data_IF_814084024976
#
_entry.id   IF_814084024976
#
_cell.length_a   1.000
_cell.length_b   1.000
_cell.length_c   1.000
_cell.angle_alpha   90.00
_cell.angle_beta   90.00
_cell.angle_gamma   90.00
#
_symmetry.space_group_name_H-M   'P 1'
#
loop_
_entity.id
_entity.type
_entity.pdbx_description
1 polymer ?
#
# COMPACT_ATOMS: atom_id res chain seq x y z
N UNK A 1 -12.98 -10.98 34.14
CA UNK A 1 -12.99 -10.28 34.90
C UNK A 1 -11.48 -8.76 34.32
N UNK A 2 -10.24 -9.13 34.93
CA UNK A 2 -9.06 -8.84 34.03
C UNK A 2 -8.91 -8.40 32.60
N UNK A 3 -9.61 -9.27 31.93
CA UNK A 3 -9.72 -8.98 29.98
C UNK A 3 -10.45 -7.75 29.71
N UNK A 4 -11.68 -7.49 30.61
CA UNK A 4 -12.30 -6.27 30.43
C UNK A 4 -11.60 -4.81 30.23
N UNK A 5 -11.28 -4.59 31.74
CA UNK A 5 -9.74 -3.81 32.07
C UNK A 5 -8.86 -3.41 31.45
N UNK A 6 -8.49 -4.15 30.98
CA UNK A 6 -7.35 -3.96 30.10
C UNK A 6 -7.96 -3.21 28.21
N UNK A 7 -8.97 -3.41 28.07
CA UNK A 7 -9.94 -3.13 26.66
C UNK A 7 -10.24 -1.78 26.87
N UNK A 8 -10.99 -1.50 28.24
CA UNK A 8 -11.49 0.20 28.43
C UNK A 8 -10.03 0.97 28.38
N UNK A 9 -8.94 0.45 28.97
CA UNK A 9 -7.82 1.44 28.98
C UNK A 9 -7.36 2.07 27.80
N UNK A 10 -7.51 1.09 26.89
CA UNK A 10 -6.58 1.21 25.34
C UNK A 10 -7.92 1.77 24.51
N UNK A 11 -9.04 1.34 25.04
CA UNK A 11 -9.65 2.11 23.93
C UNK A 11 -9.91 3.84 24.94
N UNK A 12 -9.66 4.04 25.77
CA UNK A 12 -9.44 5.40 26.09
C UNK A 12 -8.31 5.81 25.95
N UNK A 13 -7.08 5.88 25.68
CA UNK A 13 -6.04 5.84 25.38
C UNK A 13 -5.70 5.76 24.01
N UNK A 14 -6.88 4.70 22.97
CA UNK A 14 -6.64 5.86 21.68
C UNK A 14 -7.61 6.71 21.96
N UNK A 15 -8.69 6.76 22.23
CA UNK A 15 -10.00 7.99 22.45
C UNK A 15 -9.05 9.60 22.35
N UNK A 16 -8.31 9.69 23.89
CA UNK A 16 -7.64 10.92 23.87
C UNK A 16 -6.60 11.16 22.95
N UNK A 17 -5.51 9.83 22.65
CA UNK A 17 -4.65 10.11 21.17
C UNK A 17 -5.27 10.79 19.92
N UNK A 18 -6.86 10.40 19.71
CA UNK A 18 -7.25 10.54 18.69
C UNK A 18 -8.28 12.26 18.87
N UNK A 19 -8.35 12.57 20.01
CA UNK A 19 -8.91 13.77 20.40
C UNK A 19 -7.87 14.82 20.57
N UNK A 20 -6.88 14.54 20.73
CA UNK A 20 -5.45 15.46 20.77
C UNK A 20 -5.31 15.64 19.44
N UNK A 21 -5.50 15.40 18.24
CA UNK A 21 -5.36 15.26 17.09
C UNK A 21 -6.42 16.08 16.07
N UNK A 22 -7.78 15.78 17.31
CA UNK A 22 -8.99 16.49 16.08
C UNK A 22 -9.26 18.11 16.10
N UNK A 23 -8.06 18.58 16.74
CA UNK A 23 -8.49 19.93 17.16
C UNK A 23 -7.65 21.07 15.90
N UNK A 24 -7.19 19.83 15.03
CA UNK A 24 -6.46 20.61 14.17
C UNK A 24 -6.82 20.07 12.46
N UNK A 25 -7.98 20.27 12.75
CA UNK A 25 -9.13 19.94 10.89
C UNK A 25 -8.21 20.38 10.09
N UNK A 26 -7.32 21.52 9.69
CA UNK A 26 -6.27 22.01 8.70
C UNK A 26 -5.24 20.59 8.39
N UNK A 27 -4.52 20.42 9.54
CA UNK A 27 -3.42 19.10 9.60
C UNK A 27 -4.02 17.70 9.14
N UNK A 28 -5.03 17.69 9.73
CA UNK A 28 -5.72 16.25 9.46
C UNK A 28 -5.97 16.41 7.77
N UNK A 29 -6.34 17.43 7.33
CA UNK A 29 -6.70 17.59 5.87
C UNK A 29 -5.56 17.69 5.13
N UNK A 30 -4.32 18.46 5.44
CA UNK A 30 -2.87 18.05 4.52
C UNK A 30 -2.55 16.96 4.87
N UNK A 31 -2.96 15.83 6.16
CA UNK A 31 -2.03 14.54 6.12
C UNK A 31 -2.94 13.95 4.68
N UNK A 32 -3.95 13.90 5.24
CA UNK A 32 -5.21 13.22 4.05
C UNK A 32 -5.04 13.19 2.74
N UNK A 33 -4.90 14.87 2.16
CA UNK A 33 -4.23 15.00 0.52
C UNK A 33 -2.95 14.42 0.72
N UNK A 34 -1.65 14.67 1.49
CA UNK A 34 -0.68 14.14 1.37
C UNK A 34 -0.73 12.27 1.23
N UNK A 35 -1.69 11.04 1.85
CA UNK A 35 -1.90 10.00 1.55
C UNK A 35 -2.32 9.67 0.50
N UNK A 36 -3.36 10.71 -0.20
CA UNK A 36 -3.78 10.35 -1.26
C UNK A 36 -2.94 10.24 -2.40
N UNK A 37 -1.86 11.42 -2.38
CA UNK A 37 -0.89 11.75 -3.25
C UNK A 37 0.04 10.53 -3.21
N UNK A 38 0.47 10.44 -2.36
CA UNK A 38 1.42 9.22 -2.17
C UNK A 38 0.80 7.55 -2.70
N UNK A 39 -0.51 7.64 -2.47
CA UNK A 39 -1.48 6.19 -2.87
C UNK A 39 -1.43 6.62 -4.60
N UNK A 40 -1.14 7.65 -5.22
CA UNK A 40 -1.82 8.11 -6.39
C UNK A 40 -0.25 8.12 -7.33
N UNK A 41 0.42 8.46 -6.70
CA UNK A 41 2.19 7.86 -7.49
C UNK A 41 2.00 6.76 -7.20
N UNK A 42 1.80 5.81 -6.42
CA UNK A 42 2.00 4.43 -6.39
C UNK A 42 1.38 3.75 -7.03
N UNK A 43 0.52 4.10 -7.80
CA UNK A 43 -0.49 3.41 -8.77
C UNK A 43 -0.17 3.96 -10.14
N UNK A 44 0.17 5.16 -10.37
CA UNK A 44 0.91 5.79 -11.64
C UNK A 44 1.90 5.10 -11.99
N UNK A 45 2.80 4.77 -10.77
CA UNK A 45 3.85 3.91 -10.97
C UNK A 45 3.65 2.66 -11.50
N UNK A 46 2.66 2.00 -11.39
CA UNK A 46 2.50 -0.07 -11.86
C UNK A 46 2.11 0.69 -13.25
N UNK A 47 1.15 1.99 -13.40
CA UNK A 47 0.78 1.79 -15.25
C UNK A 47 1.91 2.33 -15.86
N UNK A 48 3.02 2.86 -15.68
CA UNK A 48 4.44 2.99 -16.18
C UNK A 48 5.36 1.51 -16.08
N UNK A 49 5.02 0.54 -14.72
CA UNK A 49 5.15 -0.31 -15.11
C UNK A 49 4.67 -1.44 -15.93
N UNK A 50 3.25 -1.18 -16.49
CA UNK A 50 2.85 -2.33 -17.48
C UNK A 50 3.07 -1.67 -18.76
N UNK A 51 3.50 -0.49 -19.02
CA UNK A 51 3.77 -0.28 -20.26
C UNK A 51 5.38 -0.44 -20.68
N UNK A 52 6.12 -0.95 -19.74
CA UNK A 52 7.41 -1.20 -19.64
C UNK A 52 7.45 -2.90 -20.26
N UNK A 53 6.19 -3.44 -19.76
CA UNK A 53 6.47 -4.83 -20.08
C UNK A 53 5.73 -4.53 -21.55
N UNK A 54 5.24 -3.56 -22.07
CA UNK A 54 4.61 -3.89 -23.66
C UNK A 54 3.08 -4.02 -23.24
N UNK A 55 2.58 -3.93 -22.04
CA UNK A 55 1.18 -4.42 -22.09
C UNK A 55 0.32 -3.13 -21.43
N UNK A 56 -0.82 -3.02 -21.78
CA UNK A 56 -1.87 -2.04 -21.71
C UNK A 56 -2.82 -3.02 -20.21
N UNK A 57 -2.81 -1.47 -19.56
CA UNK A 57 -4.25 -1.69 -18.45
C UNK A 57 -3.70 -0.39 -18.72
N UNK A 58 -5.75 -0.17 -18.18
CA UNK A 58 -6.51 0.94 -17.98
C UNK A 58 -6.02 1.87 -17.00
N UNK A 59 -5.84 2.81 -16.93
CA UNK A 59 -5.31 3.94 -15.52
C UNK A 59 -6.51 3.55 -14.80
N UNK A 60 -7.57 3.69 -15.18
CA UNK A 60 -8.77 3.72 -14.35
C UNK A 60 -9.04 1.81 -13.53
N UNK A 61 -9.00 1.32 -14.26
CA UNK A 61 -8.47 -0.27 -13.72
C UNK A 61 -7.30 -0.49 -12.84
N UNK A 62 -6.64 0.16 -12.63
CA UNK A 62 -5.34 -0.08 -11.98
C UNK A 62 -5.89 0.63 -10.27
N UNK A 63 -6.31 1.92 -10.51
CA UNK A 63 -7.27 3.14 -9.44
C UNK A 63 -8.14 2.24 -8.73
N UNK A 64 -9.00 1.40 -9.52
CA UNK A 64 -10.25 0.93 -8.53
C UNK A 64 -9.70 -0.66 -7.91
N UNK A 65 -9.01 -1.27 -8.84
CA UNK A 65 -8.15 -2.77 -8.00
C UNK A 65 -7.10 -2.72 -6.99
N UNK A 66 -6.24 -1.65 -7.35
CA UNK A 66 -4.87 -1.32 -6.27
C UNK A 66 -5.65 -1.26 -5.03
N UNK A 67 -5.85 -0.43 -4.53
CA UNK A 67 -6.71 -0.36 -3.04
C UNK A 67 -7.09 -1.48 -2.76
N UNK A 68 -8.24 -2.25 -3.30
CA UNK A 68 -8.46 -3.69 -3.08
C UNK A 68 -7.07 -4.51 -2.70
N UNK A 69 -6.08 -4.88 -3.91
CA UNK A 69 -4.86 -5.48 -3.28
C UNK A 69 -4.01 -4.74 -2.11
N UNK A 70 -3.91 -3.74 -2.29
CA UNK A 70 -3.32 -2.97 -0.92
C UNK A 70 -4.12 -3.52 0.36
N UNK A 71 -4.95 -3.45 0.92
CA UNK A 71 -5.73 -3.82 1.47
C UNK A 71 -5.41 -5.13 2.15
N UNK A 72 -5.81 -6.02 1.06
CA UNK A 72 -5.68 -7.93 0.75
C UNK A 72 -3.97 -7.81 1.23
N UNK A 73 -3.08 -7.41 0.78
CA UNK A 73 -2.08 -7.06 1.53
C UNK A 73 -1.49 -6.84 2.97
N UNK A 74 -2.02 -5.86 3.26
CA UNK A 74 -2.22 -4.88 5.09
C UNK A 74 -3.28 -6.49 5.90
N UNK A 75 -3.33 -7.57 5.27
CA UNK A 75 -3.92 -8.78 6.42
C UNK A 75 -2.73 -9.63 6.30
N UNK A 76 -2.36 -9.36 7.96
CA UNK A 76 -1.52 -10.67 8.35
C UNK A 76 -1.25 -11.65 8.22
N UNK A 77 -1.50 -12.35 6.85
CA UNK A 77 -1.91 -13.41 6.49
C UNK A 77 -0.35 -14.40 5.73
N UNK A 78 0.57 -13.42 5.39
CA UNK A 78 1.73 -13.48 4.39
C UNK A 78 2.82 -12.66 5.02
N UNK A 79 4.12 -12.83 4.86
CA UNK A 79 5.15 -12.02 5.18
C UNK A 79 5.20 -10.87 4.14
N UNK A 80 4.90 -9.61 4.85
CA UNK A 80 4.27 -8.37 3.94
C UNK A 80 3.68 -8.65 2.30
N UNK A 81 2.41 -9.42 2.35
CA UNK A 81 1.81 -9.65 1.09
C UNK A 81 2.69 -10.60 0.21
N UNK A 82 3.86 -11.32 0.51
CA UNK A 82 4.47 -12.26 -0.29
C UNK A 82 3.85 -13.53 -0.90
N UNK A 83 3.79 -14.20 -1.40
CA UNK A 83 2.38 -14.89 -2.49
C UNK A 83 0.82 -14.60 -2.63
N UNK A 84 0.34 -13.61 -1.58
CA UNK A 84 -0.96 -13.33 -1.60
C UNK A 84 -0.97 -11.83 -2.99
N UNK A 85 0.14 -11.02 -2.85
CA UNK A 85 0.47 -10.13 -3.84
C UNK A 85 0.17 -10.44 -5.59
N UNK A 86 1.46 -11.23 -5.47
CA UNK A 86 1.61 -12.19 -6.70
C UNK A 86 0.39 -13.11 -6.95
N UNK A 87 -0.45 -13.52 -6.18
CA UNK A 87 -1.94 -14.19 -6.83
C UNK A 87 -2.78 -13.05 -7.04
N UNK A 88 -2.98 -11.97 -5.91
CA UNK A 88 -3.86 -10.77 -6.53
C UNK A 88 -3.77 -10.09 -7.75
N UNK A 89 -2.71 -10.04 -8.27
CA UNK A 89 -2.09 -9.44 -9.48
C UNK A 89 -2.57 -10.22 -10.34
N UNK A 90 -2.68 -11.62 -10.02
CA UNK A 90 -2.50 -12.31 -11.25
C UNK A 90 -4.22 -12.90 -11.30
N UNK A 91 -4.77 -12.73 -10.37
CA UNK A 91 -6.63 -12.71 -10.18
C UNK A 91 -7.16 -11.21 -10.69
N UNK A 92 -6.46 -10.28 -10.66
CA UNK A 92 -7.37 -9.06 -10.92
C UNK A 92 -6.71 -9.18 -12.58
N UNK A 93 -5.61 -8.85 -12.72
CA UNK A 93 -4.72 -8.39 -13.85
C UNK A 93 -5.02 -9.58 -15.29
N UNK A 94 -4.79 -11.11 -14.89
CA UNK A 94 -4.32 -11.86 -15.91
C UNK A 94 -5.67 -11.65 -17.44
N UNK A 95 -7.38 -11.54 -16.81
CA UNK A 95 -7.86 -11.35 -17.69
C UNK A 95 -7.61 -10.16 -18.80
N UNK A 96 -6.62 -9.06 -18.33
CA UNK A 96 -6.29 -8.36 -19.58
C UNK A 96 -4.91 -8.35 -20.08
N UNK A 97 -3.57 -9.03 -19.77
CA UNK A 97 -2.60 -9.25 -19.65
C UNK A 97 -2.02 -10.46 -19.87
N UNK A 98 -2.75 -11.39 -19.67
CA UNK A 98 -2.48 -13.13 -19.04
C UNK A 98 -1.30 -13.35 -17.89
N UNK A 99 -1.92 -14.06 -17.51
CA UNK A 99 -0.77 -15.02 -16.03
C UNK A 99 0.29 -14.44 -15.91
N UNK A 100 1.22 -14.56 -16.95
CA UNK A 100 2.51 -14.60 -16.92
C UNK A 100 3.14 -13.07 -17.03
N UNK A 101 2.53 -12.19 -17.56
CA UNK A 101 2.70 -10.15 -17.70
C UNK A 101 2.12 -9.89 -16.24
N UNK A 102 0.86 -10.55 -15.77
CA UNK A 102 0.31 -10.17 -14.59
C UNK A 102 0.90 -10.80 -13.57
N UNK A 103 1.72 -11.43 -13.06
CA UNK A 103 2.91 -12.05 -12.64
C UNK A 103 4.36 -11.40 -12.43
N UNK A 104 4.73 -10.98 -13.79
CA UNK A 104 5.77 -10.05 -14.36
C UNK A 104 5.64 -8.71 -13.47
N UNK A 105 4.44 -8.05 -13.44
CA UNK A 105 3.93 -6.73 -13.20
C UNK A 105 4.53 -6.97 -11.53
N UNK A 106 3.70 -8.14 -11.07
CA UNK A 106 3.87 -7.74 -9.37
C UNK A 106 5.44 -8.03 -8.73
N UNK A 107 5.75 -8.89 -9.47
CA UNK A 107 7.76 -8.76 -9.38
C UNK A 107 8.45 -7.57 -9.63
N UNK A 108 8.05 -7.08 -10.84
CA UNK A 108 8.58 -5.73 -10.93
C UNK A 108 7.68 -4.41 -9.98
N UNK A 109 7.03 -4.61 -9.48
CA UNK A 109 6.63 -3.72 -8.05
C UNK A 109 7.11 -4.14 -7.00
N UNK A 110 7.39 -5.25 -7.08
CA UNK A 110 8.33 -5.74 -5.71
C UNK A 110 9.71 -4.88 -5.49
N UNK A 111 10.32 -5.52 -6.71
CA UNK A 111 11.33 -4.97 -6.99
C UNK A 111 11.74 -3.14 -7.06
N UNK A 112 11.01 -2.20 -7.51
CA UNK A 112 10.35 -1.18 -7.23
C UNK A 112 10.24 -0.60 -5.99
N UNK A 113 9.43 -1.82 -5.04
CA UNK A 113 9.46 -1.30 -3.41
C UNK A 113 10.95 -1.79 -2.97
N UNK A 114 11.60 -2.51 -3.33
CA UNK A 114 12.75 -2.89 -2.12
C UNK A 114 13.61 -2.01 -2.93
N UNK A 115 14.05 -1.52 -3.90
CA UNK A 115 14.89 -0.31 -4.58
C UNK A 115 14.72 1.06 -3.66
N UNK A 116 13.41 1.19 -3.22
CA UNK A 116 13.21 2.11 -2.82
C UNK A 116 13.14 2.14 -1.65
N UNK A 117 12.87 0.71 -0.83
CA UNK A 117 13.38 0.71 0.17
C UNK A 117 14.93 0.44 1.23
N UNK A 118 15.54 0.23 -0.33
CA UNK A 118 17.19 0.20 0.24
C UNK A 118 17.78 1.37 0.26
N UNK A 119 17.38 2.87 -0.60
CA UNK A 119 17.91 3.84 -1.01
C UNK A 119 17.27 4.68 0.45
N UNK A 120 15.82 4.38 1.26
CA UNK A 120 15.87 5.05 2.21
C UNK A 120 16.63 4.16 3.32
N UNK A 121 17.30 3.06 3.47
CA UNK A 121 18.24 2.51 4.13
C UNK A 121 19.56 2.87 4.17
N UNK A 122 20.24 3.20 3.09
CA UNK A 122 20.76 4.02 2.36
C UNK A 122 20.90 5.11 3.45
N UNK A 123 20.25 6.37 3.20
CA UNK A 123 19.63 7.52 3.09
C UNK A 123 20.00 7.60 5.14
N UNK A 124 19.38 6.25 5.85
CA UNK A 124 19.32 6.22 7.07
C UNK A 124 20.88 5.46 7.78
N UNK A 125 21.50 5.29 7.05
CA UNK A 125 22.68 5.21 7.62
C UNK A 125 23.74 5.25 7.29
N UNK A 126 23.48 7.01 6.46
CA UNK A 126 23.98 8.31 6.33
C UNK A 126 23.70 9.33 7.12
N UNK A 127 22.51 9.21 7.65
CA UNK A 127 21.78 10.14 8.73
C UNK A 127 22.13 10.53 10.20
N UNK A 128 23.13 8.90 10.39
CA UNK A 128 23.46 9.43 12.22
C UNK A 128 24.67 9.81 11.71
#
# INVERSE_FOLDING_TARGET
>A
MWAALKLDSLAQKAYVSVSVYTNHKKKIFQMLILSIVAQFIAFFAIYILSNSLSVYIPFGKILLVMPIIAALCMLPVTMNGLGLREWAFVFFFSPNVGEAAALSLSLLYLAMFLSVSLIGGIIYLFWR
#
